data_IF_903829792081
#
_entry.id   IF_903829792081
#
_cell.length_a   1.000
_cell.length_b   1.000
_cell.length_c   1.000
_cell.angle_alpha   90.00
_cell.angle_beta   90.00
_cell.angle_gamma   90.00
#
_symmetry.space_group_name_H-M   'P 1'
#
loop_
_entity.id
_entity.type
_entity.pdbx_description
1 polymer ?
#
# COMPACT_ATOMS: atom_id res chain seq x y z
N UNK A 1 -57.11 48.69 19.60
CA UNK A 1 -58.51 49.35 18.91
C UNK A 1 -57.39 49.30 17.24
N UNK A 2 -57.12 48.03 16.65
CA UNK A 2 -58.50 48.33 15.37
C UNK A 2 -58.47 49.42 14.38
N UNK A 3 -57.90 49.63 12.82
CA UNK A 3 -58.12 48.45 11.97
C UNK A 3 -57.31 48.99 10.67
N UNK A 4 -56.55 47.97 9.83
CA UNK A 4 -57.55 47.19 8.72
C UNK A 4 -57.87 47.98 8.26
N UNK A 5 -57.76 48.30 6.82
CA UNK A 5 -57.14 47.22 5.57
C UNK A 5 -57.51 48.11 4.07
N UNK A 6 -56.34 47.72 3.08
CA UNK A 6 -57.27 47.04 1.98
C UNK A 6 -56.47 47.54 0.76
N UNK A 7 -55.41 46.63 0.11
CA UNK A 7 -55.64 45.74 -0.92
C UNK A 7 -55.34 46.30 -2.30
N UNK A 8 -54.35 46.01 -2.90
CA UNK A 8 -54.12 45.47 -4.12
C UNK A 8 -52.73 44.54 -4.71
N UNK A 9 -53.31 43.24 -5.73
CA UNK A 9 -51.81 42.82 -6.13
C UNK A 9 -52.46 42.42 -7.43
N UNK A 10 -51.43 41.57 -8.39
CA UNK A 10 -50.36 42.30 -9.33
C UNK A 10 -50.83 42.47 -10.94
N UNK A 11 -49.41 42.78 -11.26
CA UNK A 11 -49.09 42.74 -13.11
C UNK A 11 -47.94 42.34 -13.13
N UNK A 12 -47.64 42.08 -14.58
CA UNK A 12 -46.69 40.73 -14.42
C UNK A 12 -45.58 41.22 -15.50
N UNK A 13 -44.41 40.73 -15.28
CA UNK A 13 -43.33 40.33 -16.14
C UNK A 13 -42.16 41.11 -16.16
N UNK A 14 -41.29 40.49 -16.02
CA UNK A 14 -39.76 40.28 -16.64
C UNK A 14 -38.58 39.94 -16.22
N UNK A 15 -38.32 38.41 -16.00
CA UNK A 15 -37.24 37.76 -16.14
C UNK A 15 -36.53 38.06 -16.61
N UNK A 16 -34.89 38.85 -15.98
CA UNK A 16 -33.65 38.94 -15.99
C UNK A 16 -33.18 37.49 -15.40
N UNK A 17 -33.00 36.02 -16.07
CA UNK A 17 -32.33 34.93 -15.93
C UNK A 17 -30.74 35.04 -15.70
N UNK A 18 -30.11 35.46 -14.37
CA UNK A 18 -28.56 34.97 -14.10
C UNK A 18 -28.79 34.11 -15.07
N UNK A 19 -27.67 33.90 -15.34
CA UNK A 19 -27.08 32.95 -16.30
C UNK A 19 -26.42 32.01 -14.99
N UNK A 20 -27.59 30.50 -15.12
CA UNK A 20 -27.06 29.45 -14.09
C UNK A 20 -24.96 29.10 -14.02
N UNK A 21 -24.75 29.18 -13.11
CA UNK A 21 -23.32 28.71 -12.77
C UNK A 21 -23.79 27.09 -13.11
N UNK A 22 -22.93 27.30 -14.49
CA UNK A 22 -22.64 25.85 -14.81
C UNK A 22 -21.21 24.85 -13.91
N UNK A 23 -22.12 23.95 -13.04
CA UNK A 23 -21.57 23.36 -12.21
C UNK A 23 -20.85 22.53 -12.99
N UNK A 24 -19.38 23.27 -12.89
CA UNK A 24 -17.74 22.71 -13.26
C UNK A 24 -18.12 21.09 -12.59
N UNK A 25 -18.26 20.09 -13.59
CA UNK A 25 -18.07 18.99 -13.05
C UNK A 25 -16.12 19.02 -12.48
N UNK A 26 -16.29 18.76 -11.45
CA UNK A 26 -15.06 18.85 -10.47
C UNK A 26 -14.47 17.54 -11.35
N UNK A 27 -13.58 17.01 -12.32
CA UNK A 27 -12.91 16.09 -12.92
C UNK A 27 -12.04 15.72 -11.66
N UNK A 28 -12.81 14.48 -11.02
CA UNK A 28 -11.76 13.75 -9.56
C UNK A 28 -10.25 13.36 -10.43
N UNK A 29 -9.41 14.50 -9.57
CA UNK A 29 -7.74 14.31 -9.74
C UNK A 29 -8.00 13.19 -9.00
N UNK A 30 -7.34 12.38 -9.80
CA UNK A 30 -6.67 11.02 -9.12
C UNK A 30 -5.63 11.24 -7.98
N UNK A 31 -6.18 11.39 -6.50
CA UNK A 31 -5.40 11.48 -5.75
C UNK A 31 -4.33 10.12 -5.89
N UNK A 32 -2.97 11.03 -5.65
CA UNK A 32 -2.01 9.81 -5.40
C UNK A 32 -2.03 9.07 -4.56
N UNK A 33 -2.61 8.94 -3.48
CA UNK A 33 -3.25 7.87 -2.08
C UNK A 33 -3.53 7.00 -3.39
N UNK A 34 -4.27 6.81 -4.38
CA UNK A 34 -4.92 5.95 -4.86
C UNK A 34 -3.51 4.71 -5.07
N UNK A 35 -3.20 5.37 -5.90
CA UNK A 35 -1.55 4.54 -6.51
C UNK A 35 -1.13 3.91 -4.99
N UNK A 36 -1.13 4.16 -3.95
CA UNK A 36 -0.80 3.53 -2.75
C UNK A 36 -2.09 2.55 -2.26
N UNK A 37 -3.08 2.79 -2.25
CA UNK A 37 -4.17 2.15 -1.60
C UNK A 37 -4.32 0.78 -2.42
N UNK A 38 -4.42 0.92 -3.90
CA UNK A 38 -4.03 0.07 -4.79
C UNK A 38 -3.24 -1.20 -4.66
N UNK A 39 -2.23 -0.61 -4.17
CA UNK A 39 -0.74 -1.15 -4.01
C UNK A 39 -0.81 -1.94 -2.83
N UNK A 40 -1.47 -1.56 -1.92
CA UNK A 40 -1.38 -1.95 -0.67
C UNK A 40 -2.08 -2.94 -0.29
N UNK A 41 -3.48 -2.85 -0.97
CA UNK A 41 -4.40 -4.24 -1.16
C UNK A 41 -4.34 -5.19 -2.11
N UNK A 42 -3.32 -4.96 -3.13
CA UNK A 42 -2.40 -6.05 -4.04
C UNK A 42 -1.87 -6.85 -3.06
N UNK A 43 -1.12 -6.35 -2.45
CA UNK A 43 0.42 -6.75 -1.83
C UNK A 43 -0.57 -7.43 0.05
N UNK A 44 -1.67 -6.81 0.46
CA UNK A 44 -2.31 -8.17 1.64
C UNK A 44 -2.99 -8.61 0.99
N UNK A 45 -3.32 -8.85 -0.62
CA UNK A 45 -3.98 -10.46 -1.11
C UNK A 45 -3.09 -11.29 -1.51
N UNK A 46 -1.81 -10.90 -1.77
CA UNK A 46 -0.93 -11.88 -2.08
C UNK A 46 -0.09 -12.48 -0.92
N UNK A 47 0.02 -11.35 0.47
CA UNK A 47 0.39 -11.77 1.30
C UNK A 47 -0.58 -13.34 2.19
N UNK A 48 -1.80 -13.12 1.73
CA UNK A 48 -2.50 -13.73 2.38
C UNK A 48 -2.74 -15.05 1.36
N UNK A 49 -2.80 -14.84 0.63
CA UNK A 49 -2.58 -16.34 -0.73
C UNK A 49 -1.18 -17.00 -0.72
N UNK A 50 -0.45 -16.54 -0.35
CA UNK A 50 0.89 -16.73 -0.03
C UNK A 50 1.03 -18.25 1.72
N UNK A 51 0.27 -17.58 2.56
CA UNK A 51 0.21 -18.00 4.00
C UNK A 51 -1.37 -19.15 3.36
N UNK A 52 -1.83 -18.72 2.91
CA UNK A 52 -2.54 -19.93 2.42
C UNK A 52 -2.35 -21.03 1.50
N UNK A 53 -1.24 -20.90 0.43
CA UNK A 53 -0.67 -21.85 -0.38
C UNK A 53 0.41 -21.32 -0.39
N UNK A 54 1.20 -21.70 0.47
CA UNK A 54 3.30 -21.88 0.47
C UNK A 54 3.42 -22.03 -0.82
N UNK A 55 3.24 -23.51 -1.37
CA UNK A 55 3.99 -24.63 -2.56
C UNK A 55 3.31 -23.97 -3.79
N UNK A 56 2.58 -23.09 -3.92
CA UNK A 56 2.77 -21.94 -4.86
C UNK A 56 2.98 -20.09 -5.01
N UNK A 57 4.21 -20.06 -4.30
CA UNK A 57 4.58 -19.06 -3.74
C UNK A 57 5.52 -18.25 -4.73
N UNK A 58 6.05 -19.01 -5.10
CA UNK A 58 6.51 -18.26 -6.53
C UNK A 58 5.88 -17.90 -7.51
N UNK A 59 5.18 -18.85 -8.30
CA UNK A 59 3.62 -18.50 -9.61
C UNK A 59 3.04 -16.97 -8.49
N UNK A 60 2.66 -17.23 -7.27
CA UNK A 60 1.99 -15.98 -6.68
C UNK A 60 2.89 -14.67 -7.11
N UNK A 61 3.92 -14.89 -6.58
CA UNK A 61 4.68 -13.75 -6.55
C UNK A 61 4.97 -13.01 -8.17
N UNK A 62 4.93 -14.07 -8.94
CA UNK A 62 4.78 -13.54 -10.51
C UNK A 62 3.48 -12.84 -10.96
N UNK A 63 2.73 -13.37 -10.77
CA UNK A 63 1.23 -12.59 -10.79
C UNK A 63 1.36 -11.46 -9.66
N UNK A 64 1.45 -11.31 -8.32
CA UNK A 64 1.41 -9.84 -8.05
C UNK A 64 2.44 -9.09 -8.42
N UNK A 65 3.65 -9.54 -8.88
CA UNK A 65 4.59 -8.56 -9.59
C UNK A 65 4.24 -7.75 -10.79
N UNK A 66 3.32 -8.83 -11.56
CA UNK A 66 2.72 -8.27 -13.24
C UNK A 66 1.60 -7.34 -12.25
N UNK A 67 0.59 -7.91 -11.34
CA UNK A 67 -0.68 -7.32 -10.96
C UNK A 67 -0.12 -5.74 -10.47
N UNK A 68 0.55 -5.90 -9.80
CA UNK A 68 1.57 -4.64 -9.63
C UNK A 68 2.04 -3.70 -10.77
N UNK A 69 2.76 -3.70 -11.53
CA UNK A 69 2.88 -3.15 -12.63
C UNK A 69 2.20 -2.37 -13.83
N UNK A 70 1.11 -3.64 -14.20
CA UNK A 70 -0.13 -3.43 -14.53
C UNK A 70 -0.89 -2.21 -14.07
N UNK A 71 -1.15 -2.21 -12.73
CA UNK A 71 -1.97 -1.46 -11.85
C UNK A 71 -1.08 -0.47 -12.16
N UNK A 72 0.07 -0.06 -11.55
CA UNK A 72 0.71 1.37 -11.53
C UNK A 72 0.75 1.77 -12.83
N UNK A 73 0.97 1.37 -13.89
CA UNK A 73 0.89 1.85 -15.30
C UNK A 73 0.11 2.67 -15.53
N UNK A 74 -1.25 2.05 -15.27
CA UNK A 74 -2.54 2.58 -15.79
C UNK A 74 -2.49 3.70 -14.48
N UNK A 75 -2.27 3.79 -13.72
CA UNK A 75 -2.23 5.10 -12.76
C UNK A 75 -1.30 5.98 -13.12
N UNK A 76 -0.83 5.50 -13.77
CA UNK A 76 0.55 6.57 -13.86
C UNK A 76 0.68 7.32 -15.39
N UNK A 77 -0.26 6.57 -16.25
CA UNK A 77 -0.75 7.13 -17.13
C UNK A 77 -2.27 7.94 -17.03
N UNK A 78 -3.27 7.70 -16.10
CA UNK A 78 -4.32 8.70 -15.71
C UNK A 78 -3.65 9.83 -15.16
N UNK A 79 -2.65 10.17 -14.35
CA UNK A 79 -1.68 10.94 -13.74
C UNK A 79 -1.59 11.73 -14.79
N UNK A 80 -0.47 11.32 -15.75
CA UNK A 80 0.38 12.05 -16.86
C UNK A 80 -0.99 12.46 -18.05
N UNK A 81 -2.18 11.92 -18.03
CA UNK A 81 -3.44 12.70 -18.96
C UNK A 81 -3.83 14.25 -17.97
N UNK A 82 -3.66 13.91 -16.50
CA UNK A 82 -4.63 15.18 -15.93
C UNK A 82 -3.49 16.14 -15.65
N UNK A 83 -2.24 15.98 -15.29
CA UNK A 83 -0.72 16.98 -15.53
C UNK A 83 -0.52 17.68 -17.16
N UNK A 84 -1.07 16.95 -17.89
CA UNK A 84 -0.54 17.22 -19.32
C UNK A 84 -1.16 17.50 -20.38
N UNK A 85 -2.79 17.34 -19.97
CA UNK A 85 -3.82 17.12 -20.86
C UNK A 85 -3.65 16.28 -21.96
N UNK A 86 -2.84 15.70 -22.18
CA UNK A 86 -2.05 14.76 -23.54
C UNK A 86 -1.89 13.32 -23.75
N UNK A 87 -2.58 12.66 -24.00
CA UNK A 87 -2.03 10.96 -24.32
C UNK A 87 -1.13 10.70 -24.72
N UNK A 88 0.17 11.70 -24.99
CA UNK A 88 1.34 11.31 -25.45
C UNK A 88 2.35 10.92 -24.40
N UNK A 89 2.24 10.85 -23.15
CA UNK A 89 3.01 10.84 -21.79
C UNK A 89 3.08 9.30 -21.88
N UNK A 90 2.84 8.41 -22.25
CA UNK A 90 2.77 7.07 -21.93
C UNK A 90 3.95 6.45 -21.59
N UNK A 91 5.24 6.97 -22.31
CA UNK A 91 7.04 6.70 -22.63
C UNK A 91 6.94 7.50 -21.37
N UNK A 92 6.74 8.48 -20.66
CA UNK A 92 6.94 9.05 -19.66
C UNK A 92 6.44 8.16 -17.94
N UNK A 93 5.22 7.66 -18.32
CA UNK A 93 4.72 6.67 -17.49
C UNK A 93 4.91 5.11 -17.50
N UNK A 94 5.39 4.65 -18.38
CA UNK A 94 6.55 3.91 -18.47
C UNK A 94 7.67 4.07 -17.36
N UNK A 95 8.42 4.79 -17.84
CA UNK A 95 9.30 4.92 -16.84
C UNK A 95 9.56 5.05 -15.89
N UNK A 96 8.40 5.78 -15.30
CA UNK A 96 7.81 6.40 -13.94
C UNK A 96 7.47 5.31 -12.88
N UNK A 97 7.18 4.20 -14.34
CA UNK A 97 6.45 2.95 -13.36
C UNK A 97 8.05 1.84 -13.28
N UNK A 98 7.88 1.51 -14.78
CA UNK A 98 8.84 0.21 -14.77
C UNK A 98 10.38 0.00 -14.26
N UNK A 99 10.56 1.62 -14.06
CA UNK A 99 12.44 1.32 -13.65
C UNK A 99 11.91 1.39 -12.23
N UNK A 100 11.62 2.45 -11.00
CA UNK A 100 11.87 2.39 -9.93
C UNK A 100 10.98 0.86 -9.35
N UNK A 101 9.95 0.19 -9.73
CA UNK A 101 9.89 -0.94 -9.66
C UNK A 101 10.49 -2.32 -9.83
N UNK A 102 11.35 -2.05 -10.96
CA UNK A 102 12.15 -3.59 -11.13
C UNK A 102 13.86 -3.03 -10.46
N UNK A 103 13.92 -2.02 -10.56
CA UNK A 103 15.49 -1.39 -9.73
C UNK A 103 15.24 -1.68 -7.88
N UNK A 104 14.38 -0.67 -7.17
CA UNK A 104 14.02 -0.51 -6.35
C UNK A 104 13.45 -2.02 -5.77
N UNK A 105 12.45 -2.38 -6.08
CA UNK A 105 11.63 -4.13 -5.49
C UNK A 105 12.54 -5.04 -5.90
N UNK A 106 13.49 -5.09 -7.02
CA UNK A 106 14.45 -5.83 -7.10
C UNK A 106 15.22 -6.21 -6.42
N UNK A 107 16.10 -4.89 -6.17
CA UNK A 107 17.47 -5.04 -4.67
C UNK A 107 16.36 -5.20 -3.82
N UNK A 108 15.57 -4.92 -3.33
CA UNK A 108 14.61 -5.30 -1.68
C UNK A 108 14.97 -6.85 -1.58
N UNK A 109 14.52 -7.37 -2.92
CA UNK A 109 14.38 -8.78 -2.53
C UNK A 109 15.61 -9.94 -2.68
N UNK A 110 16.79 -8.62 -3.39
CA UNK A 110 18.08 -9.09 -3.78
C UNK A 110 18.44 -9.18 -2.09
N UNK A 111 18.23 -8.17 -1.36
CA UNK A 111 18.90 -8.07 0.17
C UNK A 111 17.95 -8.62 0.93
N UNK A 112 16.88 -8.93 0.51
CA UNK A 112 16.25 -9.24 2.02
C UNK A 112 16.45 -11.02 1.79
N UNK A 113 16.99 -11.61 0.29
CA UNK A 113 17.36 -13.03 0.61
C UNK A 113 18.63 -12.74 0.71
N UNK A 114 19.86 -12.19 0.45
CA UNK A 114 21.41 -12.32 1.00
C UNK A 114 21.56 -11.76 2.61
N UNK A 115 20.34 -11.25 3.16
CA UNK A 115 20.43 -10.44 4.35
C UNK A 115 19.45 -11.16 4.80
N UNK A 116 19.10 -12.25 5.84
CA UNK A 116 17.79 -12.51 6.61
C UNK A 116 17.76 -12.07 7.53
N UNK A 117 18.67 -11.23 8.44
CA UNK A 117 19.12 -10.56 9.86
C UNK A 117 17.79 -9.30 9.45
N UNK A 118 17.81 -9.06 8.00
CA UNK A 118 16.80 -7.48 7.90
C UNK A 118 15.65 -7.88 8.67
N UNK A 119 15.03 -9.57 7.83
CA UNK A 119 13.74 -9.77 8.62
C UNK A 119 13.37 -9.55 9.99
N UNK A 120 14.59 -10.32 10.81
CA UNK A 120 14.31 -10.27 12.15
C UNK A 120 13.53 -9.08 12.85
N UNK A 121 14.46 -8.19 12.47
CA UNK A 121 13.76 -6.73 12.90
C UNK A 121 12.20 -6.82 13.00
N UNK A 122 11.41 -6.83 12.07
CA UNK A 122 10.47 -7.34 12.10
C UNK A 122 9.53 -8.02 12.38
N UNK A 123 10.08 -9.12 11.93
CA UNK A 123 9.62 -10.85 12.42
C UNK A 123 9.65 -10.70 13.97
N UNK A 124 10.43 -10.52 14.45
CA UNK A 124 10.73 -10.32 15.79
C UNK A 124 9.70 -9.44 17.31
N UNK A 125 9.11 -8.36 16.39
CA UNK A 125 8.78 -7.09 16.61
C UNK A 125 7.03 -7.39 16.66
N UNK A 126 7.06 -7.39 15.52
CA UNK A 126 5.21 -6.81 14.61
C UNK A 126 5.15 -8.53 14.31
N UNK A 127 6.15 -9.01 13.95
CA UNK A 127 5.80 -10.54 13.16
C UNK A 127 4.82 -11.36 14.75
N UNK A 128 5.75 -11.09 15.37
CA UNK A 128 5.36 -11.68 17.00
C UNK A 128 4.10 -11.35 17.87
N UNK A 129 4.05 -10.07 17.74
CA UNK A 129 2.96 -9.59 18.17
C UNK A 129 1.42 -10.06 17.13
N UNK A 130 1.85 -10.10 16.15
CA UNK A 130 0.91 -10.55 15.06
C UNK A 130 0.47 -12.03 15.48
N UNK A 131 1.94 -12.81 15.66
CA UNK A 131 1.22 -14.33 15.54
C UNK A 131 1.30 -14.83 16.68
N UNK A 132 1.34 -13.84 18.10
CA UNK A 132 0.98 -14.19 19.72
C UNK A 132 -0.18 -13.81 19.76
N UNK A 133 -0.90 -12.90 18.97
CA UNK A 133 -2.35 -12.76 19.22
C UNK A 133 -3.36 -14.06 18.48
N UNK A 134 -2.64 -14.26 17.38
CA UNK A 134 -3.15 -15.57 16.48
C UNK A 134 -3.23 -16.69 17.57
N UNK A 135 -2.00 -16.84 18.39
CA UNK A 135 -2.01 -17.84 19.35
C UNK A 135 -0.96 -18.68 20.13
N UNK A 136 -0.06 -17.87 19.21
CA UNK A 136 1.33 -18.95 19.53
C UNK A 136 1.84 -18.81 20.87
N UNK A 137 1.60 -18.03 21.59
CA UNK A 137 1.92 -18.20 23.12
C UNK A 137 1.43 -19.21 24.01
N UNK A 138 0.20 -19.44 23.80
CA UNK A 138 -0.73 -20.56 23.99
C UNK A 138 -0.59 -21.89 23.71
N UNK A 139 -0.41 -21.44 22.50
CA UNK A 139 0.32 -22.95 21.98
C UNK A 139 1.53 -23.85 22.51
N UNK A 140 2.79 -22.36 22.64
CA UNK A 140 4.11 -22.93 23.88
C UNK A 140 3.48 -23.48 25.16
N UNK A 141 2.69 -22.27 25.66
CA UNK A 141 2.54 -22.23 27.37
C UNK A 141 1.46 -23.57 27.79
N UNK A 142 0.67 -23.73 26.77
CA UNK A 142 -0.61 -24.91 27.17
C UNK A 142 -0.48 -26.19 26.52
N UNK A 143 -0.04 -26.50 25.41
CA UNK A 143 0.22 -27.48 24.69
C UNK A 143 1.35 -28.06 24.35
N UNK A 144 2.92 -27.38 24.56
CA UNK A 144 3.93 -27.76 24.52
C UNK A 144 4.83 -28.17 25.31
N UNK A 145 5.01 -26.93 26.01
CA UNK A 145 5.94 -27.29 27.36
C UNK A 145 5.45 -28.26 27.96
N UNK A 146 6.52 -29.11 28.84
CA UNK A 146 6.29 -30.32 29.85
C UNK A 146 6.70 -29.68 31.82
N UNK A 147 5.26 -28.72 31.56
CA UNK A 147 4.96 -28.24 32.95
C UNK A 147 5.14 -29.46 34.34
N UNK A 148 4.33 -30.27 33.53
CA UNK A 148 4.35 -30.79 34.64
C UNK A 148 5.44 -32.42 35.45
N UNK A 149 5.98 -32.44 34.57
CA UNK A 149 7.66 -33.46 34.79
C UNK A 149 9.08 -33.06 34.16
N UNK A 150 9.09 -32.00 34.62
CA UNK A 150 10.73 -31.29 34.18
C UNK A 150 12.05 -32.39 34.73
N UNK A 151 12.98 -32.46 33.72
CA UNK A 151 13.81 -33.71 33.88
C UNK A 151 14.94 -32.98 35.19
N UNK A 152 14.89 -31.57 35.14
CA UNK A 152 16.34 -31.89 36.21
C UNK A 152 15.81 -29.78 36.38
N UNK A 153 16.23 -29.68 37.65
CA UNK A 153 15.96 -28.26 37.79
C UNK A 153 16.59 -27.37 37.18
N UNK A 154 17.65 -27.05 36.61
CA UNK A 154 18.19 -26.46 35.74
C UNK A 154 16.78 -26.28 34.61
N UNK A 155 16.47 -27.12 33.52
CA UNK A 155 14.93 -27.80 33.17
C UNK A 155 14.13 -27.20 33.25
N UNK A 156 13.43 -27.19 34.97
CA UNK A 156 12.03 -26.20 35.29
C UNK A 156 12.39 -24.48 35.48
N UNK A 157 13.93 -24.14 35.66
CA UNK A 157 14.29 -22.67 35.44
C UNK A 157 13.48 -21.92 33.97
N UNK A 158 14.40 -23.43 33.02
CA UNK A 158 14.33 -22.70 31.96
C UNK A 158 12.89 -22.31 31.27
N UNK A 159 12.05 -23.47 31.62
CA UNK A 159 10.77 -23.99 31.19
C UNK A 159 9.91 -22.42 31.96
N UNK A 160 10.27 -22.22 33.11
CA UNK A 160 9.51 -20.79 34.21
C UNK A 160 10.02 -19.67 33.27
N UNK A 161 10.92 -19.66 32.88
CA UNK A 161 11.58 -18.12 31.93
C UNK A 161 10.47 -17.97 31.08
N UNK A 162 10.75 -18.93 30.11
CA UNK A 162 10.14 -19.37 28.53
C UNK A 162 8.55 -19.27 28.86
N UNK A 163 7.75 -19.62 30.30
CA UNK A 163 6.49 -19.49 30.32
C UNK A 163 6.05 -18.39 30.62
N UNK A 164 7.53 -17.46 31.39
CA UNK A 164 7.26 -15.80 31.86
C UNK A 164 7.06 -14.97 30.56
N UNK A 165 8.16 -15.54 29.65
CA UNK A 165 8.67 -14.31 28.79
C UNK A 165 8.73 -15.70 27.17
N UNK A 166 7.68 -15.87 26.50
CA UNK A 166 7.69 -16.80 25.14
C UNK A 166 8.49 -16.60 24.17
N UNK A 167 8.27 -14.87 23.97
CA UNK A 167 9.07 -13.81 22.40
C UNK A 167 10.52 -14.23 22.90
N UNK A 168 11.04 -14.91 23.96
CA UNK A 168 12.85 -14.99 23.90
C UNK A 168 12.72 -16.34 23.03
N UNK A 169 12.07 -17.43 23.08
CA UNK A 169 12.78 -18.52 22.09
C UNK A 169 11.87 -18.43 20.61
N UNK A 170 10.40 -17.49 21.02
CA UNK A 170 9.75 -17.63 19.75
C UNK A 170 10.32 -16.81 18.55
N UNK A 171 10.89 -15.62 19.41
CA UNK A 171 11.75 -14.35 18.19
C UNK A 171 13.23 -15.27 17.50
N UNK A 172 13.82 -16.20 18.53
CA UNK A 172 14.99 -16.98 17.72
C UNK A 172 14.68 -18.27 16.64
N UNK A 173 12.93 -18.38 16.28
CA UNK A 173 12.60 -19.29 15.33
C UNK A 173 12.55 -19.15 14.29
N UNK A 174 12.60 -19.43 13.42
CA UNK A 174 12.31 -19.54 11.52
C UNK A 174 11.97 -21.15 10.93
N UNK A 175 11.73 -20.70 9.65
CA UNK A 175 11.35 -21.31 9.01
C UNK A 175 12.54 -22.86 8.27
N UNK A 176 13.39 -21.94 8.82
CA UNK A 176 14.93 -23.09 8.78
C UNK A 176 15.04 -23.70 9.82
N UNK A 177 15.10 -23.35 11.35
CA UNK A 177 15.51 -23.88 12.40
C UNK A 177 14.53 -24.32 13.27
N UNK A 178 12.89 -24.21 12.73
CA UNK A 178 12.04 -25.07 13.78
C UNK A 178 11.98 -26.18 13.79
N UNK A 179 12.53 -27.27 13.05
CA UNK A 179 12.05 -28.75 12.56
C UNK A 179 13.31 -29.00 13.60
N UNK A 180 14.29 -28.95 13.75
CA UNK A 180 15.81 -28.30 14.48
C UNK A 180 15.39 -28.28 15.90
N UNK A 181 14.87 -27.40 16.49
CA UNK A 181 14.30 -27.31 17.73
C UNK A 181 13.21 -27.87 18.28
N UNK A 182 12.37 -28.25 17.76
CA UNK A 182 11.11 -29.49 18.08
C UNK A 182 11.80 -30.48 18.35
N UNK A 183 12.48 -30.90 17.33
CA UNK A 183 13.61 -32.48 17.64
C UNK A 183 14.34 -32.12 19.12
N UNK A 184 14.81 -31.36 18.63
CA UNK A 184 15.96 -30.84 20.15
C UNK A 184 14.86 -31.06 21.60
N UNK A 185 13.77 -30.65 21.11
CA UNK A 185 13.27 -29.76 22.52
C UNK A 185 11.77 -31.55 23.31
N UNK A 186 12.14 -32.24 22.24
CA UNK A 186 11.83 -33.81 22.34
C UNK A 186 12.36 -34.52 22.57
N UNK A 187 13.73 -34.43 22.80
CA UNK A 187 15.05 -35.02 22.53
C UNK A 187 14.99 -35.64 24.07
N UNK A 188 15.44 -36.94 24.17
CA UNK A 188 15.59 -37.82 25.36
C UNK A 188 16.93 -37.18 26.36
N UNK A 189 16.57 -36.21 27.32
CA UNK A 189 17.66 -35.26 28.35
C UNK A 189 17.52 -33.72 27.86
N UNK A 190 16.67 -33.56 27.02
CA UNK A 190 15.92 -32.07 27.38
C UNK A 190 14.98 -32.10 27.82
N UNK A 191 13.59 -32.78 27.10
CA UNK A 191 12.46 -32.71 27.27
C UNK A 191 11.75 -31.63 27.78
N UNK A 192 11.86 -30.47 26.94
CA UNK A 192 11.63 -29.26 27.08
C UNK A 192 9.94 -29.36 26.66
N UNK A 193 9.65 -30.49 25.88
CA UNK A 193 8.42 -30.44 25.58
C UNK A 193 7.66 -31.42 25.97
N UNK A 194 6.54 -32.26 25.99
CA UNK A 194 5.71 -33.28 26.37
C UNK A 194 6.34 -34.40 25.77
N UNK A 195 6.17 -35.44 26.66
CA UNK A 195 6.79 -36.63 26.27
C UNK A 195 6.19 -37.57 25.51
N UNK A 196 4.84 -37.29 25.18
CA UNK A 196 4.23 -37.64 24.46
C UNK A 196 4.26 -37.08 22.40
N UNK A 197 4.77 -36.01 22.54
CA UNK A 197 5.25 -35.19 21.16
C UNK A 197 6.70 -36.59 20.56
N UNK A 198 6.48 -36.30 19.43
CA UNK A 198 7.63 -37.26 18.80
C UNK A 198 8.43 -36.40 17.48
N UNK A 199 9.56 -36.41 17.84
CA UNK A 199 10.73 -36.08 16.47
C UNK A 199 10.49 -36.13 14.95
N UNK A 200 10.28 -35.19 14.54
CA UNK A 200 9.68 -34.63 12.98
C UNK A 200 11.10 -35.44 12.03
N UNK A 201 11.03 -36.66 11.35
CA UNK A 201 11.95 -37.35 10.51
C UNK A 201 12.04 -36.63 8.96
N UNK A 202 10.48 -36.62 8.55
CA UNK A 202 10.26 -36.14 7.23
C UNK A 202 9.03 -35.51 7.31
N UNK A 203 9.17 -33.99 6.52
CA UNK A 203 7.82 -32.65 7.16
C UNK A 203 6.86 -33.52 6.40
N UNK A 204 7.05 -34.22 5.23
CA UNK A 204 6.20 -34.57 4.02
C UNK A 204 5.33 -36.09 4.69
N UNK A 205 5.42 -36.68 6.05
CA UNK A 205 4.98 -37.58 6.42
C UNK A 205 3.73 -37.18 6.64
N UNK A 206 2.35 -37.99 5.94
CA UNK A 206 1.02 -37.64 6.89
C UNK A 206 0.82 -38.08 8.90
N UNK A 207 1.94 -38.30 8.96
CA UNK A 207 1.60 -39.20 10.46
C UNK A 207 2.60 -38.50 11.79
N UNK A 208 2.53 -37.22 11.06
CA UNK A 208 4.06 -36.05 11.94
C UNK A 208 2.45 -35.40 12.72
N UNK A 209 3.04 -35.13 14.36
CA UNK A 209 2.19 -34.31 15.11
C UNK A 209 1.57 -33.49 14.73
N UNK A 210 0.05 -33.19 14.77
CA UNK A 210 -0.54 -31.81 14.55
C UNK A 210 0.42 -30.53 14.74
N UNK A 211 0.56 -30.43 16.24
CA UNK A 211 1.01 -29.47 16.73
C UNK A 211 2.46 -29.31 16.42
N UNK A 212 3.24 -30.02 15.89
CA UNK A 212 4.61 -29.20 15.12
C UNK A 212 3.93 -28.26 13.62
N UNK A 213 2.95 -28.66 13.09
CA UNK A 213 2.44 -27.57 11.86
C UNK A 213 1.63 -27.20 12.11
N UNK A 214 1.13 -26.66 13.15
CA UNK A 214 0.22 -25.10 14.31
C UNK A 214 1.83 -24.73 14.51
N UNK A 215 2.13 -25.07 15.42
CA UNK A 215 3.83 -24.45 15.51
C UNK A 215 4.75 -23.87 14.15
N UNK A 216 4.77 -24.66 12.98
CA UNK A 216 5.20 -24.08 11.90
C UNK A 216 4.35 -22.94 11.34
N UNK A 217 3.43 -23.39 11.29
CA UNK A 217 2.40 -22.01 11.00
C UNK A 217 2.56 -20.74 11.33
N UNK A 218 2.49 -20.64 12.28
CA UNK A 218 2.69 -19.76 14.08
C UNK A 218 4.47 -18.91 13.10
N UNK A 219 4.99 -19.56 12.99
CA UNK A 219 6.54 -19.24 12.71
C UNK A 219 6.46 -18.17 11.07
N UNK A 220 5.93 -19.47 10.56
CA UNK A 220 5.89 -18.81 9.13
C UNK A 220 4.75 -17.64 9.03
N UNK A 221 3.64 -17.42 9.68
CA UNK A 221 3.22 -16.23 9.47
C UNK A 221 4.03 -15.19 10.36
N UNK A 222 4.51 -15.57 11.40
CA UNK A 222 5.90 -14.09 11.98
C UNK A 222 6.44 -13.99 11.16
N UNK A 223 7.52 -14.69 10.37
CA UNK A 223 8.19 -13.86 9.27
C UNK A 223 7.56 -13.42 7.74
N UNK A 224 6.26 -14.22 7.65
CA UNK A 224 5.30 -13.34 6.70
C UNK A 224 5.06 -12.08 6.55
N UNK A 225 4.90 -11.60 8.00
CA UNK A 225 4.80 -10.46 8.44
C UNK A 225 5.80 -8.84 8.24
N UNK A 226 7.19 -9.70 8.62
CA UNK A 226 8.35 -8.90 8.00
C UNK A 226 8.38 -8.75 6.57
N UNK A 227 8.72 -9.80 5.56
CA UNK A 227 8.15 -9.59 4.37
C UNK A 227 7.07 -8.33 3.71
N UNK A 228 6.19 -8.58 4.92
CA UNK A 228 4.78 -8.01 4.24
C UNK A 228 5.37 -6.07 4.78
N UNK A 229 5.76 -6.26 5.82
CA UNK A 229 6.18 -4.59 6.03
C UNK A 229 7.32 -4.12 5.41
N UNK A 230 8.34 -4.54 5.26
CA UNK A 230 9.41 -4.61 4.09
C UNK A 230 8.67 -4.00 2.45
N UNK A 231 8.13 -4.98 2.04
CA UNK A 231 6.97 -4.26 1.00
C UNK A 231 6.23 -3.04 0.54
N UNK A 232 5.72 -2.83 2.16
CA UNK A 232 5.14 -2.00 2.41
C UNK A 232 5.69 -0.54 2.31
N UNK A 233 7.02 -0.28 3.74
CA UNK A 233 7.76 0.91 3.35
C UNK A 233 8.31 1.02 1.61
N UNK A 234 8.68 -0.23 1.01
CA UNK A 234 9.25 -0.30 -0.29
C UNK A 234 8.25 0.05 -1.19
N UNK A 235 7.26 -0.03 -1.16
CA UNK A 235 5.63 -0.04 -2.53
C UNK A 235 5.66 1.70 -2.32
N UNK A 236 5.40 2.02 -0.85
CA UNK A 236 4.98 3.32 -0.40
C UNK A 236 6.10 4.56 -1.15
N UNK A 237 7.45 4.14 -1.02
CA UNK A 237 8.70 4.95 -1.66
C UNK A 237 8.65 4.85 -2.94
N UNK A 238 8.49 3.65 -3.70
CA UNK A 238 8.75 3.56 -5.07
C UNK A 238 6.87 4.54 -5.38
N UNK A 239 6.27 4.23 -5.06
CA UNK A 239 5.10 5.36 -5.70
C UNK A 239 5.19 6.69 -5.17
N UNK A 240 5.81 7.08 -4.48
CA UNK A 240 6.29 8.61 -4.36
C UNK A 240 7.58 8.88 -5.19
N UNK A 241 8.29 7.87 -5.26
CA UNK A 241 9.19 8.21 -6.05
C UNK A 241 8.76 8.78 -7.91
N UNK A 242 7.52 7.53 -7.86
CA UNK A 242 7.10 7.28 -9.14
C UNK A 242 6.24 8.97 -9.11
N UNK A 243 5.54 9.26 -8.39
CA UNK A 243 4.79 10.50 -7.95
C UNK A 243 5.60 11.89 -8.09
N UNK A 244 6.80 11.93 -7.87
CA UNK A 244 7.94 13.07 -7.86
C UNK A 244 8.06 13.32 -8.66
N UNK A 245 8.76 12.36 -9.86
CA UNK A 245 8.91 12.09 -11.01
C UNK A 245 8.15 12.64 -12.16
N UNK A 246 6.50 12.31 -11.68
CA UNK A 246 5.83 13.27 -12.77
C UNK A 246 5.57 14.32 -12.63
N UNK A 247 5.73 14.78 -11.35
CA UNK A 247 5.53 16.31 -11.32
C UNK A 247 6.41 17.22 -11.89
N UNK A 248 8.11 16.49 -12.10
CA UNK A 248 9.09 17.56 -12.05
C UNK A 248 9.30 17.29 -13.86
N UNK A 249 8.65 16.47 -14.68
CA UNK A 249 9.20 15.79 -16.17
C UNK A 249 8.23 16.76 -17.00
N UNK A 250 8.80 17.20 -18.08
CA UNK A 250 7.89 18.16 -18.57
C UNK A 250 7.62 17.60 -19.72
N UNK A 251 6.11 17.83 -19.69
CA UNK A 251 5.10 17.53 -20.93
C UNK A 251 5.54 17.21 -22.07
N UNK A 252 5.77 15.85 -22.87
CA UNK A 252 5.95 16.13 -24.16
C UNK A 252 5.12 15.96 -24.97
N UNK A 253 4.72 16.95 -26.17
CA UNK A 253 3.90 17.28 -26.91
C UNK A 253 3.79 16.60 -28.35
N UNK A 254 3.00 15.72 -28.97
CA UNK A 254 2.75 15.94 -30.49
C UNK A 254 3.13 16.96 -31.39
N UNK A 255 3.23 17.30 -32.31
CA UNK A 255 3.79 18.09 -33.31
C UNK A 255 2.08 18.91 -33.57
N UNK A 256 0.97 17.89 -33.69
CA UNK A 256 -0.14 18.27 -33.62
C UNK A 256 -0.60 18.76 -32.65
N UNK A 257 -0.57 18.79 -31.48
CA UNK A 257 -0.82 19.10 -29.88
C UNK A 257 -0.21 20.64 -29.80
N UNK A 258 1.21 20.46 -30.02
CA UNK A 258 1.67 22.07 -30.36
C UNK A 258 1.35 22.86 -31.28
N UNK A 259 0.95 22.31 -32.24
CA UNK A 259 0.16 23.60 -33.29
C UNK A 259 -1.29 23.79 -32.86
N UNK A 260 -1.95 22.86 -32.33
CA UNK A 260 -3.34 23.36 -31.40
C UNK A 260 -3.36 24.48 -30.19
N UNK A 261 -2.34 23.72 -29.61
CA UNK A 261 -2.09 25.10 -28.32
C UNK A 261 -1.40 26.15 -28.85
N UNK A 262 -0.67 26.14 -29.28
CA UNK A 262 -0.33 27.42 -30.18
C UNK A 262 -1.44 28.49 -30.78
N UNK A 263 -2.31 27.69 -31.62
CA UNK A 263 -3.46 28.07 -32.19
C UNK A 263 -4.61 28.86 -31.29
N UNK A 264 -4.75 27.94 -30.15
CA UNK A 264 -5.95 28.47 -29.08
C UNK A 264 -5.21 29.85 -28.54
N UNK A 265 -3.91 29.63 -28.41
CA UNK A 265 -3.38 30.86 -27.35
C UNK A 265 -3.07 31.91 -28.02
N UNK A 266 -2.88 32.25 -29.68
CA UNK A 266 -3.32 33.30 -30.60
C UNK A 266 -4.40 33.59 -30.47
N UNK A 267 -6.02 33.01 -30.58
CA UNK A 267 -7.11 32.83 -29.99
C UNK A 267 -7.20 33.66 -29.32
N UNK A 268 -7.27 33.20 -28.05
CA UNK A 268 -7.22 34.32 -26.61
C UNK A 268 -6.76 35.34 -26.27
N UNK A 269 -5.34 35.45 -27.03
CA UNK A 269 -4.82 36.87 -26.94
C UNK A 269 -5.60 37.93 -27.82
N UNK A 270 -6.11 37.65 -29.08
CA UNK A 270 -6.79 37.80 -30.01
C UNK A 270 -8.23 38.84 -29.23
N UNK A 271 -8.99 37.34 -28.15
CA UNK A 271 -9.97 37.88 -27.56
C UNK A 271 -10.16 38.77 -26.20
N UNK A 272 -8.68 38.57 -25.95
CA UNK A 272 -8.41 39.36 -24.80
C UNK A 272 -8.05 40.87 -25.38
N UNK A 273 -7.35 40.90 -26.63
CA UNK A 273 -7.40 42.51 -26.95
C UNK A 273 -8.31 43.35 -27.98
N UNK A 274 -9.20 42.37 -27.92
CA UNK A 274 -10.86 43.28 -28.54
C UNK A 274 -11.78 43.37 -27.85
N UNK A 275 -11.53 42.54 -26.37
CA UNK A 275 -12.34 42.82 -25.50
C UNK A 275 -11.63 44.27 -24.79
N UNK A 276 -10.58 44.33 -24.43
CA UNK A 276 -10.06 45.72 -24.03
C UNK A 276 -10.05 47.02 -25.26
N UNK A 277 -10.09 46.65 -26.20
CA UNK A 277 -10.67 47.60 -27.27
C UNK A 277 -11.74 48.12 -27.49
N UNK A 278 -13.05 47.06 -26.99
CA UNK A 278 -14.02 47.30 -27.06
C UNK A 278 -14.51 47.94 -25.42
N UNK A 279 -13.53 47.78 -24.54
CA UNK A 279 -13.79 48.59 -23.33
C UNK A 279 -13.54 49.70 -23.17
N UNK A 280 -12.30 50.11 -24.23
CA UNK A 280 -11.53 51.69 -24.18
C UNK A 280 -13.08 52.39 -25.06
N UNK A 281 -13.28 51.70 -26.18
CA UNK A 281 -14.44 52.32 -26.99
C UNK A 281 -15.69 52.49 -26.39
N UNK A 282 -16.30 52.12 -25.08
CA UNK A 282 -16.93 52.49 -24.19
C UNK A 282 -17.00 53.33 -22.71
N UNK A 283 -15.57 53.89 -22.79
CA UNK A 283 -15.32 54.41 -21.70
C UNK A 283 -16.36 55.85 -21.96
N UNK A 284 -16.98 56.74 -20.75
CA UNK A 284 -17.39 57.70 -21.04
C UNK A 284 -16.22 58.45 -20.89
N UNK A 285 -16.47 59.69 -22.20
CA UNK A 285 -15.78 60.90 -22.48
C UNK A 285 -16.00 61.79 -21.79
N UNK A 286 -15.46 62.18 -20.40
CA UNK A 286 -15.62 63.47 -19.59
C UNK A 286 -15.14 64.66 -20.69
N UNK A 287 -15.85 64.92 -20.96
CA UNK A 287 -15.95 66.74 -22.16
C UNK A 287 -15.87 67.57 -20.71
N UNK A 288 -14.37 68.45 -20.41
CA UNK A 288 -14.55 69.45 -19.75
C UNK A 288 -14.68 70.60 -19.87
N UNK A 289 -15.82 71.24 -20.09
CA UNK A 289 -16.19 72.11 -20.21
C UNK A 289 -14.95 73.63 -19.93
N UNK A 290 -14.26 74.13 -20.83
CA UNK A 290 -13.28 75.22 -20.54
C UNK A 290 -14.41 76.09 -20.32
N UNK A 291 -13.93 76.80 -19.43
CA UNK A 291 -14.15 78.70 -19.22
C UNK A 291 -14.06 79.63 -20.50
#
# INVERSE_FOLDING_TARGET
MSSQTTTTQPAAESSKSVPSKAKAATTDVIDPATSIFVYIGLTVLYFTMKYMMPEKATALFVIYFILVLISQFILNIYLAKQLCNSPSNVGTAAVATIVPWILIFGLLNLLLTMFPGWLAAFSNTIGYAVASVVGVSSLFTEKLLNVGNPPNRDALKVIQNILNDPSTIINTLNDENVKYFWNKSVSPGVNLFKSDLKPIYDEKADNNDPLFYELKKYIMLKNLVSYFIWYLLTGILITSISYNYMLTVPCVQTPKQARIAAAQFLADQNKEQQSAETAKSSAPVYQTDGK
#
